data_IF_654622755246
#
_entry.id   IF_654622755246
#
_cell.length_a   1.000
_cell.length_b   1.000
_cell.length_c   1.000
_cell.angle_alpha   90.00
_cell.angle_beta   90.00
_cell.angle_gamma   90.00
#
_symmetry.space_group_name_H-M   'P 1'
#
loop_
_entity.id
_entity.type
_entity.pdbx_description
1 polymer ?
#
# COMPACT_ATOMS: atom_id res chain seq x y z
N UNK A 1 -17.96 -19.31 -7.43
CA UNK A 1 -16.88 -18.16 -8.24
C UNK A 1 -16.36 -17.09 -7.33
N UNK A 2 -14.84 -17.10 -6.88
CA UNK A 2 -14.49 -16.35 -5.85
C UNK A 2 -14.14 -15.01 -6.38
N UNK A 3 -14.30 -14.20 -5.56
CA UNK A 3 -14.22 -12.45 -6.01
C UNK A 3 -12.92 -12.15 -5.89
N UNK A 4 -12.52 -11.26 -6.32
CA UNK A 4 -10.89 -10.79 -6.40
C UNK A 4 -10.97 -9.70 -5.76
N UNK A 5 -10.34 -9.03 -4.97
CA UNK A 5 -10.20 -7.80 -4.08
C UNK A 5 -8.74 -7.20 -4.28
N UNK A 6 -9.03 -5.95 -4.70
CA UNK A 6 -7.96 -5.37 -3.97
C UNK A 6 -8.21 -4.09 -3.11
N UNK A 7 -7.57 -4.31 -2.36
CA UNK A 7 -7.69 -3.40 -0.99
C UNK A 7 -6.82 -1.92 -1.41
N UNK A 8 -7.17 -0.71 -1.41
CA UNK A 8 -6.16 0.34 -1.34
C UNK A 8 -6.26 0.74 -0.03
N UNK A 9 -5.32 0.81 1.08
CA UNK A 9 -5.52 1.18 2.50
C UNK A 9 -4.37 2.64 2.33
N UNK A 10 -4.85 4.02 2.72
CA UNK A 10 -4.33 4.83 2.61
C UNK A 10 -4.08 5.58 3.92
N UNK A 11 -3.29 6.39 4.26
CA UNK A 11 -3.24 6.69 4.99
C UNK A 11 -1.88 7.97 5.15
N UNK A 12 -1.44 8.88 6.46
CA UNK A 12 -0.27 9.41 6.83
C UNK A 12 0.98 8.40 7.83
N UNK A 13 1.86 8.62 7.53
CA UNK A 13 3.15 7.92 8.24
C UNK A 13 2.54 8.13 9.41
N UNK A 14 2.73 6.54 10.02
CA UNK A 14 2.36 6.20 11.99
C UNK A 14 1.13 6.18 12.00
N UNK A 15 -0.05 6.06 10.44
CA UNK A 15 -1.45 6.02 10.45
C UNK A 15 -1.99 4.78 10.89
N UNK A 16 -0.90 3.47 10.81
CA UNK A 16 -1.55 1.77 11.32
C UNK A 16 -2.03 1.33 9.99
N UNK A 17 -1.45 2.04 8.93
CA UNK A 17 -2.48 1.48 7.91
C UNK A 17 -1.49 -0.07 7.62
N UNK A 18 -0.20 -0.37 7.95
CA UNK A 18 0.01 -1.39 7.16
C UNK A 18 -0.45 -2.57 8.29
N UNK A 19 -0.91 -2.29 9.29
CA UNK A 19 -1.51 -3.37 10.86
C UNK A 19 -2.68 -3.49 10.05
N UNK A 20 -3.42 -2.30 9.97
CA UNK A 20 -4.66 -2.55 9.07
C UNK A 20 -4.99 -3.56 8.03
N UNK A 21 -4.21 -2.86 7.09
CA UNK A 21 -4.13 -4.03 5.33
C UNK A 21 -3.76 -5.80 5.76
N UNK A 22 -2.88 -5.73 6.78
CA UNK A 22 -2.44 -7.14 7.08
C UNK A 22 -3.52 -8.02 7.76
N UNK A 23 -4.75 -7.21 8.52
CA UNK A 23 -5.98 -7.36 9.14
C UNK A 23 -6.57 -8.11 7.97
N UNK A 24 -6.98 -7.22 7.38
CA UNK A 24 -7.68 -7.62 6.02
C UNK A 24 -7.45 -8.62 5.02
N UNK A 25 -6.02 -8.74 4.91
CA UNK A 25 -5.64 -9.82 4.16
C UNK A 25 -4.83 -11.46 4.41
N UNK A 26 -5.08 -11.01 6.00
CA UNK A 26 -4.16 -12.50 6.38
C UNK A 26 -3.02 -12.45 7.06
N UNK A 27 -2.29 -12.18 5.84
CA UNK A 27 -0.76 -12.09 5.49
C UNK A 27 -0.14 -11.10 5.43
N UNK A 28 1.51 -11.16 5.76
CA UNK A 28 2.09 -9.46 5.83
C UNK A 28 2.42 -9.35 4.02
N UNK A 29 2.53 -11.02 3.61
CA UNK A 29 3.22 -10.41 2.00
C UNK A 29 2.02 -10.34 1.15
N UNK A 30 1.12 -10.37 1.44
CA UNK A 30 -0.38 -9.98 0.85
C UNK A 30 -0.20 -8.53 0.66
N UNK A 31 0.37 -8.22 1.83
CA UNK A 31 0.59 -6.38 1.82
C UNK A 31 1.55 -5.80 0.90
N UNK A 32 1.00 -4.94 -0.35
CA UNK A 32 1.91 -4.38 -1.10
C UNK A 32 2.58 -2.95 -0.58
N UNK A 33 3.71 -2.46 -0.18
CA UNK A 33 4.03 -1.22 0.44
C UNK A 33 5.59 -0.86 -0.60
N UNK A 34 6.07 0.45 -0.90
CA UNK A 34 6.63 0.88 -1.32
C UNK A 34 7.91 1.41 -0.31
N UNK A 35 7.79 1.28 1.33
CA UNK A 35 8.75 1.13 1.91
C UNK A 35 9.25 -0.16 2.07
N UNK A 36 8.59 -1.21 1.84
CA UNK A 36 9.26 -2.72 1.66
C UNK A 36 10.51 -3.00 0.88
N UNK A 37 10.55 -2.02 -0.44
CA UNK A 37 11.73 -1.65 -0.78
C UNK A 37 13.19 -1.33 -0.05
N UNK A 38 12.73 -0.54 0.81
CA UNK A 38 13.95 -0.08 1.82
C UNK A 38 14.14 -0.79 2.93
N UNK A 39 13.47 -2.38 2.91
CA UNK A 39 13.98 -3.18 4.18
C UNK A 39 15.03 -4.50 3.54
N UNK A 40 16.38 -3.84 3.81
CA UNK A 40 17.13 -5.68 3.42
C UNK A 40 16.70 -6.93 4.13
N UNK A 41 16.35 -7.01 3.05
CA UNK A 41 15.64 -8.80 3.63
C UNK A 41 16.33 -10.17 4.36
N UNK A 42 18.16 -9.61 4.42
CA UNK A 42 18.68 -10.68 4.91
C UNK A 42 18.81 -9.89 7.06
N UNK A 43 19.18 -8.58 6.43
CA UNK A 43 19.04 -8.56 8.36
C UNK A 43 17.72 -7.90 8.70
N UNK A 44 16.35 -7.35 7.65
CA UNK A 44 15.98 -6.77 8.37
C UNK A 44 15.79 -4.82 8.50
N UNK A 45 17.11 -4.53 8.34
CA UNK A 45 17.08 -3.39 8.61
C UNK A 45 16.48 -2.82 7.46
N UNK A 46 15.54 -1.12 8.36
CA UNK A 46 14.69 -0.06 7.17
C UNK A 46 15.72 0.97 6.60
N UNK A 47 16.61 1.11 5.34
CA UNK A 47 17.15 2.62 4.88
C UNK A 47 16.24 2.99 4.28
N UNK A 48 15.81 3.83 4.92
CA UNK A 48 15.36 5.00 3.79
C UNK A 48 16.37 6.08 2.96
N UNK A 49 15.77 5.62 1.26
CA UNK A 49 16.51 6.75 0.32
C UNK A 49 15.77 7.04 -0.21
N UNK A 50 15.61 8.65 0.10
CA UNK A 50 14.75 9.73 -1.04
C UNK A 50 15.09 9.38 -2.56
N UNK A 51 16.16 9.41 -2.74
CA UNK A 51 16.55 9.54 -4.12
C UNK A 51 15.87 8.05 -4.84
N UNK A 52 15.62 6.99 -4.30
CA UNK A 52 14.81 5.60 -4.73
C UNK A 52 13.41 5.73 -3.83
N UNK A 53 13.10 6.87 -4.08
CA UNK A 53 11.29 6.59 -3.95
C UNK A 53 10.89 6.12 -5.16
N UNK A 54 10.79 6.68 -6.58
CA UNK A 54 10.44 6.19 -7.69
C UNK A 54 10.91 4.63 -7.43
N UNK A 55 11.85 3.90 -7.73
CA UNK A 55 11.95 2.96 -7.49
C UNK A 55 11.52 1.92 -6.85
N UNK A 56 11.16 2.47 -5.59
CA UNK A 56 10.39 1.65 -4.28
C UNK A 56 8.83 1.95 -4.87
N UNK A 57 8.43 2.48 -5.57
CA UNK A 57 6.76 2.98 -5.83
C UNK A 57 6.62 2.21 -7.37
N UNK A 58 7.60 1.99 -7.94
CA UNK A 58 7.12 1.09 -9.27
C UNK A 58 7.90 -0.48 -8.93
N UNK A 59 8.73 -0.66 -7.64
CA UNK A 59 8.59 -2.11 -7.04
C UNK A 59 7.45 -2.69 -6.10
N UNK A 60 6.56 -1.47 -5.68
CA UNK A 60 5.10 -2.08 -5.56
C UNK A 60 3.94 -2.58 -6.33
N UNK A 61 4.15 -1.19 -7.50
CA UNK A 61 3.03 -1.73 -8.48
C UNK A 61 3.57 -2.45 -8.89
N UNK A 62 4.80 -2.95 -9.30
CA UNK A 62 5.09 -4.59 -10.05
C UNK A 62 4.70 -5.88 -9.03
N UNK A 63 4.70 -5.41 -7.77
CA UNK A 63 4.60 -6.81 -6.98
C UNK A 63 3.02 -7.09 -6.85
N UNK A 64 2.36 -5.79 -7.14
CA UNK A 64 0.71 -5.63 -7.22
C UNK A 64 0.56 -6.68 -8.48
N UNK A 65 1.10 -6.05 -9.38
CA UNK A 65 0.84 -6.97 -11.10
C UNK A 65 1.20 -8.19 -11.07
N UNK A 66 2.12 -8.59 -11.06
CA UNK A 66 2.57 -9.97 -10.54
C UNK A 66 1.75 -10.75 -9.42
N UNK A 67 1.58 -10.53 -8.65
CA UNK A 67 0.20 -11.33 -7.68
C UNK A 67 -0.80 -11.38 -8.50
N UNK A 68 -1.43 -10.32 -9.32
CA UNK A 68 -2.75 -10.42 -9.66
C UNK A 68 -2.25 -11.60 -11.05
N UNK A 69 -1.19 -11.30 -11.88
CA UNK A 69 -1.21 -11.98 -12.66
C UNK A 69 -1.42 -13.31 -12.45
N UNK A 70 -0.66 -14.10 -11.13
CA UNK A 70 -0.42 -15.29 -10.85
C UNK A 70 -1.71 -15.59 -9.81
N UNK A 71 -2.51 -14.65 -9.93
CA UNK A 71 -4.17 -15.42 -9.64
C UNK A 71 -5.02 -15.94 -11.13
N UNK A 72 -4.36 -15.77 -12.21
CA UNK A 72 -5.15 -16.11 -13.63
C UNK A 72 -4.96 -17.52 -13.40
N UNK A 73 -3.83 -18.19 -12.94
CA UNK A 73 -3.29 -19.45 -12.42
C UNK A 73 -3.79 -20.49 -11.16
N UNK A 74 -3.69 -19.47 -10.53
CA UNK A 74 -3.69 -19.79 -8.93
C UNK A 74 -5.19 -19.20 -7.85
N UNK A 75 -6.09 -18.92 -8.78
CA UNK A 75 -7.13 -18.02 -8.02
C UNK A 75 -7.57 -17.75 -6.34
N UNK A 76 -6.64 -18.62 -5.83
CA UNK A 76 -6.76 -19.05 -4.26
C UNK A 76 -5.82 -18.04 -3.39
N UNK A 77 -4.80 -18.18 -4.05
CA UNK A 77 -3.71 -17.75 -3.43
C UNK A 77 -3.94 -15.72 -3.36
N UNK A 78 -3.99 -15.33 -4.35
CA UNK A 78 -3.82 -14.46 -4.39
C UNK A 78 -5.03 -13.20 -4.57
N UNK A 79 -6.68 -13.79 -4.08
CA UNK A 79 -7.69 -13.54 -3.92
C UNK A 79 -8.31 -11.97 -3.36
N UNK A 80 -7.00 -11.63 -2.48
CA UNK A 80 -7.56 -10.46 -1.69
C UNK A 80 -6.03 -10.22 -1.55
N UNK A 81 -5.83 -8.60 -2.01
CA UNK A 81 -4.45 -7.97 -1.99
C UNK A 81 -4.48 -6.66 -1.52
N UNK A 82 -3.60 -6.53 -0.59
CA UNK A 82 -3.88 -4.95 -0.29
C UNK A 82 -2.30 -4.24 -1.01
N UNK A 83 -2.74 -2.76 -1.11
CA UNK A 83 -1.98 -1.75 -1.42
C UNK A 83 -1.82 -0.70 -0.48
N UNK A 84 -0.60 -0.79 0.42
CA UNK A 84 -0.85 0.27 1.55
C UNK A 84 0.01 1.69 1.36
N UNK A 85 -0.18 2.59 1.21
CA UNK A 85 1.07 3.87 0.87
C UNK A 85 0.03 5.11 1.56
N UNK A 86 0.76 6.34 1.17
CA UNK A 86 0.00 7.34 1.59
C UNK A 86 -0.77 7.66 0.67
N UNK A 87 -1.18 7.51 -0.53
CA UNK A 87 -1.82 7.89 -1.54
C UNK A 87 -2.75 9.26 -0.67
N UNK A 88 -1.44 10.29 -0.93
CA UNK A 88 -2.41 11.79 -0.58
C UNK A 88 -3.69 11.99 -1.72
N UNK A 89 -3.10 11.72 -2.64
CA UNK A 89 -3.75 12.14 -3.91
C UNK A 89 -4.24 10.93 -4.94
N UNK A 90 -5.18 11.39 -5.48
CA UNK A 90 -6.45 10.70 -6.59
C UNK A 90 -5.40 9.52 -7.82
N UNK A 91 -4.21 10.43 -8.16
CA UNK A 91 -3.73 10.19 -9.29
C UNK A 91 -2.68 9.06 -8.76
N UNK A 92 -2.19 9.45 -7.88
CA UNK A 92 -1.18 8.40 -7.18
C UNK A 92 -1.69 6.77 -6.64
N UNK A 93 -3.44 6.32 -6.89
CA UNK A 93 -4.37 5.53 -7.07
C UNK A 93 -4.37 5.04 -8.38
N UNK A 94 -4.99 6.07 -9.62
CA UNK A 94 -5.03 5.51 -10.79
C UNK A 94 -4.65 4.64 -11.21
N UNK A 95 -2.74 3.93 -11.19
CA UNK A 95 -2.26 3.11 -11.86
C UNK A 95 -3.20 1.37 -11.22
N UNK A 96 -3.68 1.75 -9.58
CA UNK A 96 -4.07 0.46 -9.48
C UNK A 96 -5.09 0.15 -9.35
N UNK A 97 -6.40 0.92 -9.83
CA UNK A 97 -7.62 1.25 -10.21
C UNK A 97 -7.22 0.37 -11.76
N UNK A 98 -6.19 0.93 -12.80
CA UNK A 98 -5.82 -0.33 -13.94
C UNK A 98 -5.99 -0.69 -13.95
N UNK A 99 -4.51 -1.35 -12.78
CA UNK A 99 -4.54 -3.05 -12.52
C UNK A 99 -5.93 -3.59 -12.40
N UNK A 100 -6.36 -3.25 -11.71
CA UNK A 100 -7.71 -4.31 -11.09
C UNK A 100 -8.47 -4.24 -12.16
N UNK A 101 -8.85 -2.92 -12.95
CA UNK A 101 -9.72 -3.61 -14.08
C UNK A 101 -9.06 -4.19 -15.19
N UNK A 102 -8.09 -4.28 -15.12
CA UNK A 102 -7.64 -5.44 -16.15
C UNK A 102 -7.40 -6.89 -15.96
N UNK A 103 -7.33 -7.03 -14.51
CA UNK A 103 -7.12 -8.38 -14.10
C UNK A 103 -8.24 -8.74 -13.32
N UNK A 104 -9.56 -8.17 -13.12
CA UNK A 104 -11.00 -8.23 -12.76
C UNK A 104 -10.36 -8.73 -11.52
N UNK A 105 -10.25 -7.38 -10.72
CA UNK A 105 -10.24 -6.99 -9.20
C UNK A 105 -11.01 -6.38 -8.82
N UNK A 106 -12.12 -6.65 -7.51
CA UNK A 106 -12.91 -5.44 -6.87
C UNK A 106 -12.05 -4.33 -5.96
N UNK A 107 -12.08 -3.10 -6.25
CA UNK A 107 -11.48 -2.35 -5.51
C UNK A 107 -12.39 -1.61 -3.88
N UNK A 108 -11.47 -1.68 -3.34
CA UNK A 108 -12.17 -1.10 -1.94
C UNK A 108 -11.16 0.20 -1.44
N UNK A 109 -11.24 1.61 -1.59
CA UNK A 109 -10.34 2.21 -0.68
C UNK A 109 -10.86 2.16 0.43
N UNK A 110 -10.06 2.40 1.64
CA UNK A 110 -10.00 3.05 3.20
C UNK A 110 -8.78 3.74 3.36
N UNK A 111 -9.53 5.17 4.28
CA UNK A 111 -8.39 5.95 4.72
C UNK A 111 -8.11 5.55 5.92
N UNK A 112 -6.84 4.94 7.01
CA UNK A 112 -6.73 5.16 8.26
C UNK A 112 -6.22 6.22 8.72
N UNK A 113 -7.05 6.89 9.61
CA UNK A 113 -6.78 7.95 10.84
C UNK A 113 -5.81 7.16 11.59
N UNK A 114 -4.95 7.67 12.81
CA UNK A 114 -4.34 7.62 13.91
C UNK A 114 -4.98 8.15 14.71
N UNK A 115 -6.39 7.52 15.17
CA UNK A 115 -7.19 7.55 16.32
C UNK A 115 -6.87 6.96 17.50
N UNK A 116 -5.60 5.93 17.30
CA UNK A 116 -4.93 4.75 18.38
C UNK A 116 -3.74 5.27 19.07
N UNK A 117 -3.48 6.41 18.69
CA UNK A 117 -2.45 6.95 19.21
C UNK A 117 -0.90 6.71 18.71
N UNK A 118 -1.06 5.52 17.37
CA UNK A 118 0.46 4.70 17.32
C UNK A 118 1.34 6.31 16.37
N UNK A 119 2.78 5.60 16.60
CA UNK A 119 3.78 6.86 16.44
C UNK A 119 4.41 6.45 15.07
N UNK A 120 4.45 7.56 14.55
CA UNK A 120 5.41 7.22 12.93
C UNK A 120 6.73 6.79 13.30
N UNK A 121 6.86 5.29 12.83
CA UNK A 121 7.72 4.76 13.36
C UNK A 121 9.38 4.73 11.77
N UNK A 122 8.51 5.51 11.09
CA UNK A 122 9.44 5.61 9.86
C UNK A 122 10.38 7.03 9.68
N UNK A 123 10.17 7.95 10.85
CA UNK A 123 10.95 9.06 11.15
C UNK A 123 10.43 10.29 10.69
N UNK A 124 9.51 10.01 10.14
CA UNK A 124 9.21 11.85 9.19
C UNK A 124 9.12 12.47 9.79
N UNK A 125 9.97 13.74 9.14
CA UNK A 125 9.75 14.62 10.08
C UNK A 125 8.36 15.16 9.88
N UNK A 126 8.13 16.38 11.67
CA UNK A 126 6.27 16.88 11.48
C UNK A 126 6.03 17.64 10.96
N UNK A 127 7.01 18.18 10.04
CA UNK A 127 6.82 19.89 8.90
C UNK A 127 6.69 18.33 7.67
N UNK A 128 6.81 17.32 7.16
CA UNK A 128 6.26 16.71 6.11
C UNK A 128 5.31 16.00 6.50
N UNK A 129 5.26 15.86 7.82
CA UNK A 129 4.16 15.15 7.77
C UNK A 129 2.78 16.03 8.03
N UNK A 130 3.20 17.36 8.21
CA UNK A 130 2.05 18.32 8.21
C UNK A 130 1.88 18.81 6.67
N UNK A 131 2.65 18.81 5.23
CA UNK A 131 2.59 19.09 4.32
C UNK A 131 1.42 17.96 3.21
N UNK A 132 1.72 16.46 3.98
CA UNK A 132 1.27 15.49 3.60
C UNK A 132 -0.29 15.60 3.75
N UNK A 133 -0.55 16.04 5.27
CA UNK A 133 -1.59 16.19 5.85
C UNK A 133 -2.77 17.27 4.92
N UNK A 134 -2.23 18.35 4.80
CA UNK A 134 -2.58 19.60 4.04
C UNK A 134 -2.77 19.41 2.27
N UNK A 135 -2.54 18.09 1.67
CA UNK A 135 -2.47 17.87 0.71
C UNK A 135 -3.35 16.74 0.18
N UNK A 136 -3.26 16.13 1.86
CA UNK A 136 -4.40 14.64 1.72
C UNK A 136 -5.80 14.92 0.74
N UNK A 137 -6.24 14.05 -0.01
CA UNK A 137 -7.20 14.60 -0.74
C UNK A 137 -8.46 13.13 -0.13
N UNK A 138 -9.32 13.13 0.04
CA UNK A 138 -10.27 12.01 -0.22
C UNK A 138 -12.01 12.65 -0.32
N UNK A 139 -12.40 11.80 -1.43
CA UNK A 139 -13.89 12.51 -2.14
C UNK A 139 -14.81 11.27 -2.22
N UNK A 140 -15.87 11.18 -1.36
CA UNK A 140 -16.68 10.38 -1.60
C UNK A 140 -17.32 10.34 -2.79
#
# INVERSE_FOLDING_TARGET
MTEKTLYIVRGLPGSGKSTFAKKLVGANFLVCEADKYFINKETGEYNFDVTKLKDAHKYCYDLVETYMKDSLVNNQFYREIAVSNTFTQEWEMKPYFELAEKYGYTVFVTIVENRHGGKNVHGVPDDKLEVMRNRFEFKL
#
